data_IF_360925865907
#
_entry.id   IF_360925865907
#
_cell.length_a   1.000
_cell.length_b   1.000
_cell.length_c   1.000
_cell.angle_alpha   90.00
_cell.angle_beta   90.00
_cell.angle_gamma   90.00
#
_symmetry.space_group_name_H-M   'P 1'
#
loop_
_entity.id
_entity.type
_entity.pdbx_description
1 polymer ?
#
# COMPACT_ATOMS: atom_id res chain seq x y z
N UNK A 1 6.18 -4.04 -13.09
CA UNK A 1 5.10 -3.50 -12.33
C UNK A 1 5.20 -3.30 -11.01
N UNK A 2 4.72 -1.99 -10.80
CA UNK A 2 4.55 -1.31 -9.50
C UNK A 2 3.06 -1.86 -8.79
N UNK A 3 3.42 -2.76 -7.39
CA UNK A 3 2.09 -3.37 -7.20
C UNK A 3 2.76 -3.35 -5.44
N UNK A 4 2.07 -3.96 -4.73
CA UNK A 4 2.59 -4.34 -3.24
C UNK A 4 2.25 -6.00 -3.40
N UNK A 5 2.39 -6.29 -1.60
CA UNK A 5 2.32 -7.60 -1.47
C UNK A 5 1.06 -8.50 -1.55
N UNK A 6 0.01 -7.59 -1.85
CA UNK A 6 -1.64 -8.39 -2.05
C UNK A 6 -1.45 -8.54 -3.75
N UNK A 7 -0.59 -8.39 -4.56
CA UNK A 7 -0.66 -8.97 -5.81
C UNK A 7 -0.14 -9.69 -5.90
N UNK A 8 0.09 -10.69 -4.97
CA UNK A 8 0.83 -12.14 -5.12
C UNK A 8 -0.66 -13.57 -5.25
N UNK A 9 -1.74 -12.88 -4.68
CA UNK A 9 -2.95 -14.24 -5.20
C UNK A 9 -2.91 -13.83 -6.73
N UNK A 10 -3.14 -12.41 -7.47
CA UNK A 10 -3.20 -12.31 -8.70
C UNK A 10 -2.11 -12.89 -9.93
N UNK A 11 -1.11 -13.14 -8.94
CA UNK A 11 0.00 -13.33 -10.16
C UNK A 11 0.73 -14.74 -10.00
N UNK A 12 0.41 -15.24 -8.64
CA UNK A 12 0.98 -16.41 -8.74
C UNK A 12 0.51 -17.72 -9.91
N UNK A 13 1.28 -18.53 -9.86
CA UNK A 13 0.48 -19.63 -10.66
C UNK A 13 -0.29 -20.09 -10.44
N UNK A 14 -1.63 -20.41 -10.56
CA UNK A 14 -2.83 -21.23 -11.00
C UNK A 14 -2.87 -22.30 -11.04
N UNK A 15 -3.56 -23.45 -10.57
CA UNK A 15 -4.32 -24.70 -10.74
C UNK A 15 -4.23 -25.41 -12.26
N UNK A 16 -4.22 -23.86 -13.14
CA UNK A 16 -3.73 -24.07 -14.91
C UNK A 16 -2.40 -24.34 -15.44
N UNK A 17 -1.71 -23.68 -14.72
CA UNK A 17 -0.16 -23.41 -14.86
C UNK A 17 -0.07 -22.25 -15.01
N UNK A 18 -0.44 -21.12 -15.48
CA UNK A 18 -0.65 -19.81 -15.71
C UNK A 18 -0.14 -19.06 -14.25
N UNK A 19 0.77 -18.05 -14.59
CA UNK A 19 1.27 -17.22 -13.39
C UNK A 19 3.03 -17.87 -13.25
N UNK A 20 3.28 -17.15 -12.19
CA UNK A 20 5.10 -17.20 -11.97
C UNK A 20 4.59 -18.55 -10.53
N UNK A 21 5.72 -18.86 -10.42
CA UNK A 21 5.97 -20.15 -9.51
C UNK A 21 6.92 -18.98 -7.97
N UNK A 22 6.56 -19.35 -7.06
CA UNK A 22 7.30 -18.48 -5.88
C UNK A 22 8.85 -17.75 -6.08
N UNK A 23 9.65 -18.87 -6.39
CA UNK A 23 10.95 -18.63 -6.81
C UNK A 23 11.07 -17.34 -7.77
N UNK A 24 9.81 -17.12 -8.59
CA UNK A 24 10.11 -15.73 -9.88
C UNK A 24 9.98 -15.17 -9.20
N UNK A 25 9.16 -14.56 -8.25
CA UNK A 25 8.92 -13.20 -7.28
C UNK A 25 10.08 -12.57 -6.87
N UNK A 26 10.11 -11.41 -7.23
CA UNK A 26 10.99 -10.45 -6.46
C UNK A 26 10.45 -9.32 -6.45
N UNK A 27 10.72 -8.51 -5.14
CA UNK A 27 10.82 -6.88 -4.91
C UNK A 27 11.97 -5.52 -5.00
N UNK A 28 11.68 -4.80 -5.28
CA UNK A 28 12.53 -3.89 -5.47
C UNK A 28 12.14 -2.76 -5.34
N UNK A 29 13.00 -1.55 -4.27
CA UNK A 29 12.38 -0.50 -3.90
C UNK A 29 12.18 0.55 -5.18
N UNK A 30 11.69 1.55 -5.05
CA UNK A 30 11.42 2.62 -6.31
C UNK A 30 11.93 3.78 -6.17
N UNK A 31 12.90 3.69 -6.53
CA UNK A 31 14.45 4.81 -6.61
C UNK A 31 13.99 6.34 -7.86
N UNK A 32 13.92 7.15 -7.47
CA UNK A 32 13.65 7.96 -7.97
C UNK A 32 14.84 8.85 -8.27
N UNK A 33 16.53 8.30 -7.80
CA UNK A 33 17.39 9.09 -8.39
C UNK A 33 18.14 10.22 -7.70
N UNK A 34 17.55 10.16 -6.38
CA UNK A 34 17.77 11.28 -5.48
C UNK A 34 18.72 10.86 -4.29
N UNK A 35 19.92 12.01 -4.19
CA UNK A 35 20.88 11.98 -3.29
C UNK A 35 20.52 11.07 -1.75
N UNK A 36 20.73 9.97 -1.22
CA UNK A 36 20.54 9.72 -0.06
C UNK A 36 19.25 8.34 -0.54
N UNK A 37 18.96 8.17 -1.30
CA UNK A 37 18.19 6.83 -0.98
C UNK A 37 19.25 5.61 -1.29
N UNK A 38 20.25 5.77 -0.87
CA UNK A 38 21.48 4.34 -0.73
C UNK A 38 20.91 3.38 0.13
N UNK A 39 20.18 3.80 0.98
CA UNK A 39 19.62 2.68 1.88
C UNK A 39 18.03 2.97 1.87
N UNK A 40 17.20 3.19 1.54
CA UNK A 40 15.77 3.08 0.94
C UNK A 40 15.77 1.87 0.53
N UNK A 41 14.62 1.33 1.53
CA UNK A 41 13.40 0.04 1.51
C UNK A 41 12.17 0.44 0.72
N UNK A 42 11.94 -0.68 1.09
CA UNK A 42 10.15 -1.12 0.30
C UNK A 42 9.15 -0.03 1.02
N UNK A 43 8.52 0.55 0.17
CA UNK A 43 7.62 1.99 0.71
C UNK A 43 6.33 0.77 1.70
N UNK A 44 6.62 1.38 2.92
CA UNK A 44 5.49 0.49 3.64
C UNK A 44 4.81 1.58 4.49
N UNK A 45 3.67 1.40 5.45
CA UNK A 45 3.07 1.66 6.24
C UNK A 45 1.60 1.15 6.70
N UNK A 46 1.17 1.93 7.87
CA UNK A 46 0.00 1.42 8.21
C UNK A 46 -1.32 1.91 7.60
N UNK A 47 -1.88 1.05 6.93
CA UNK A 47 -3.26 1.20 6.07
C UNK A 47 -4.31 0.64 6.02
N UNK A 48 -5.67 0.58 5.52
CA UNK A 48 -6.85 -0.28 5.79
C UNK A 48 -7.04 -0.74 7.26
N UNK A 49 -6.97 1.15 7.70
CA UNK A 49 -7.59 1.46 9.26
C UNK A 49 -8.98 1.09 9.02
N UNK A 50 -9.89 0.12 10.54
CA UNK A 50 -10.80 -0.05 11.15
C UNK A 50 -11.03 1.32 12.16
N UNK A 51 -12.74 1.48 11.62
CA UNK A 51 -13.35 2.64 12.61
C UNK A 51 -13.95 1.83 13.25
N UNK A 52 -14.61 2.43 14.34
CA UNK A 52 -15.93 1.83 15.02
C UNK A 52 -16.61 3.43 15.02
N UNK A 53 -17.75 2.54 14.97
CA UNK A 53 -18.99 3.73 15.16
C UNK A 53 -19.03 4.26 16.51
N UNK A 54 -18.46 5.13 16.57
CA UNK A 54 -18.81 6.26 18.17
C UNK A 54 -19.86 6.49 18.51
N UNK A 55 -21.32 6.20 17.47
CA UNK A 55 -22.78 6.62 17.76
C UNK A 55 -23.41 5.46 17.63
N UNK A 56 -23.12 4.49 17.48
CA UNK A 56 -23.40 2.99 17.74
C UNK A 56 -23.94 2.55 19.13
N UNK A 57 -24.70 1.47 19.52
CA UNK A 57 -25.40 0.90 19.99
C UNK A 57 -23.94 0.62 21.81
N UNK A 58 -23.87 0.55 22.37
CA UNK A 58 -22.75 -0.13 23.25
C UNK A 58 -22.55 -1.63 23.24
N UNK A 59 -23.51 -2.18 22.80
CA UNK A 59 -23.92 -3.68 22.24
C UNK A 59 -23.04 -3.78 20.81
N UNK A 60 -23.38 -2.84 19.61
CA UNK A 60 -22.83 -3.16 18.45
C UNK A 60 -21.42 -2.65 18.80
N UNK A 61 -21.22 -2.09 19.44
CA UNK A 61 -19.33 -1.54 19.97
C UNK A 61 -18.84 -2.66 20.28
N UNK A 62 -19.67 -3.14 21.12
CA UNK A 62 -18.82 -4.26 21.76
C UNK A 62 -18.87 -5.59 20.74
N UNK A 63 -19.69 -5.77 20.54
CA UNK A 63 -19.83 -6.97 19.52
C UNK A 63 -18.80 -6.69 18.08
N UNK A 64 -18.29 -5.52 18.25
CA UNK A 64 -17.35 -4.88 16.76
C UNK A 64 -16.13 -5.49 17.35
N UNK A 65 -15.79 -5.15 18.55
CA UNK A 65 -14.54 -4.78 19.05
C UNK A 65 -14.10 -6.34 19.46
N UNK A 66 -14.99 -7.31 20.03
CA UNK A 66 -15.25 -8.55 20.15
C UNK A 66 -14.84 -9.36 18.76
N UNK A 67 -15.45 -9.06 17.56
CA UNK A 67 -15.30 -9.23 16.45
C UNK A 67 -13.76 -9.11 15.77
N UNK A 68 -13.39 -7.86 16.35
CA UNK A 68 -11.80 -7.30 15.78
C UNK A 68 -11.01 -7.90 16.42
N UNK A 69 -11.65 -8.26 17.59
CA UNK A 69 -10.04 -9.01 18.46
C UNK A 69 -10.16 -10.47 17.81
N UNK A 70 -11.19 -11.04 17.95
CA UNK A 70 -11.29 -12.40 16.86
C UNK A 70 -10.61 -12.49 15.51
N UNK A 71 -10.82 -11.39 14.96
CA UNK A 71 -9.95 -12.00 13.90
C UNK A 71 -8.42 -11.30 13.99
N UNK A 72 -7.85 -10.65 14.36
CA UNK A 72 -6.21 -10.39 14.90
C UNK A 72 -5.57 -11.79 15.80
N UNK A 73 -6.61 -12.54 16.40
CA UNK A 73 -5.79 -13.03 17.58
C UNK A 73 -6.49 -15.04 16.99
N UNK A 74 -7.45 -14.86 16.76
CA UNK A 74 -7.74 -16.69 16.25
C UNK A 74 -7.26 -16.85 15.23
N UNK A 75 -7.05 -18.40 15.08
CA UNK A 75 -6.08 -18.97 14.01
C UNK A 75 -7.05 -18.96 12.29
N UNK A 76 -8.25 -19.23 12.03
CA UNK A 76 -9.06 -18.42 11.31
C UNK A 76 -8.79 -17.17 10.26
N UNK A 77 -8.94 -15.94 11.79
CA UNK A 77 -8.83 -14.77 11.10
C UNK A 77 -6.83 -14.17 10.80
N UNK A 78 -6.29 -14.68 11.74
CA UNK A 78 -4.64 -14.53 11.50
C UNK A 78 -4.41 -15.09 9.78
N UNK A 79 -4.87 -16.65 9.65
CA UNK A 79 -5.00 -16.85 8.37
C UNK A 79 -5.37 -15.92 7.35
N UNK A 80 -6.43 -16.09 7.34
CA UNK A 80 -7.48 -15.12 6.81
C UNK A 80 -6.68 -13.52 6.10
N UNK A 81 -6.04 -12.60 7.20
CA UNK A 81 -5.81 -11.64 7.17
C UNK A 81 -3.96 -12.26 5.93
N UNK A 82 -3.45 -13.30 6.46
CA UNK A 82 -1.74 -13.51 5.88
C UNK A 82 -1.82 -14.07 4.80
N UNK A 83 -2.68 -15.57 4.64
CA UNK A 83 -2.75 -15.99 3.22
C UNK A 83 -3.42 -16.17 2.45
N UNK A 84 -4.72 -15.18 2.83
CA UNK A 84 -6.11 -14.89 1.70
C UNK A 84 -5.61 -13.62 1.30
N UNK A 85 -5.60 -12.47 2.22
CA UNK A 85 -5.63 -11.02 1.79
C UNK A 85 -4.33 -10.56 1.33
N UNK A 86 -3.39 -11.40 1.68
CA UNK A 86 -1.58 -11.14 1.81
C UNK A 86 -1.10 -9.64 2.67
N UNK A 87 -1.93 -9.73 3.95
CA UNK A 87 -1.24 -8.16 4.11
C UNK A 87 -0.35 -8.36 5.52
N UNK A 88 0.19 -7.95 5.34
CA UNK A 88 1.44 -7.37 6.46
C UNK A 88 0.92 -6.89 8.30
N UNK A 89 0.48 -8.11 9.18
CA UNK A 89 -0.34 -7.67 9.99
C UNK A 89 0.48 -6.62 11.09
N UNK A 90 0.27 -5.81 11.40
CA UNK A 90 1.19 -4.62 12.38
C UNK A 90 1.13 -5.79 14.10
N UNK A 91 -0.27 -6.32 13.96
CA UNK A 91 -0.35 -6.88 15.36
C UNK A 91 0.67 -7.93 15.84
N UNK A 92 0.99 -8.48 17.39
CA UNK A 92 1.47 -9.14 17.74
C UNK A 92 1.39 -10.68 17.58
N UNK A 93 0.41 -10.92 16.87
CA UNK A 93 -0.82 -12.42 16.95
C UNK A 93 -0.40 -12.57 15.70
N UNK A 94 0.27 -11.52 14.81
CA UNK A 94 0.03 -12.13 13.04
C UNK A 94 1.03 -13.01 12.81
N UNK A 95 0.02 -14.11 11.86
CA UNK A 95 0.73 -15.26 11.54
C UNK A 95 1.44 -14.88 10.44
N UNK A 96 2.89 -15.66 10.41
CA UNK A 96 3.79 -15.78 9.45
C UNK A 96 3.22 -16.06 7.72
N UNK A 97 2.49 -14.93 7.07
CA UNK A 97 2.40 -15.72 5.87
C UNK A 97 3.70 -16.07 4.53
N UNK A 98 2.70 -17.32 3.83
CA UNK A 98 3.53 -17.83 3.21
C UNK A 98 3.59 -17.42 1.88
N UNK A 99 3.30 -15.94 1.31
CA UNK A 99 3.30 -14.88 0.63
C UNK A 99 4.76 -15.28 0.33
N UNK A 100 5.53 -15.44 -0.41
CA UNK A 100 6.83 -15.05 -0.87
C UNK A 100 7.18 -13.43 -0.68
N UNK A 101 6.58 -12.70 -1.36
CA UNK A 101 6.85 -11.24 -1.22
C UNK A 101 6.76 -10.48 0.21
N UNK A 102 5.64 -11.00 0.92
CA UNK A 102 5.95 -10.56 2.35
C UNK A 102 7.26 -10.94 2.67
N UNK A 103 7.97 -12.47 2.86
CA UNK A 103 9.09 -12.54 3.42
C UNK A 103 10.32 -11.43 2.68
N UNK A 104 10.02 -11.20 1.60
CA UNK A 104 11.04 -10.38 0.68
C UNK A 104 11.23 -8.93 1.60
N UNK A 105 9.88 -8.50 1.84
CA UNK A 105 9.44 -7.22 2.62
C UNK A 105 9.98 -7.33 3.84
N UNK A 106 10.25 -8.40 4.44
CA UNK A 106 10.36 -8.42 6.12
C UNK A 106 12.27 -8.52 5.72
N UNK A 107 12.36 -8.95 4.98
CA UNK A 107 13.76 -9.02 4.55
C UNK A 107 14.95 -8.03 4.32
N UNK A 108 14.06 -6.93 3.71
CA UNK A 108 14.57 -5.65 3.97
C UNK A 108 14.96 -4.63 5.32
N UNK A 109 13.53 -4.61 6.04
CA UNK A 109 13.87 -4.08 7.42
C UNK A 109 14.76 -5.07 7.98
N UNK A 110 14.92 -6.13 8.08
CA UNK A 110 16.32 -7.29 8.66
C UNK A 110 17.43 -6.30 8.09
N UNK A 111 17.66 -6.30 7.00
CA UNK A 111 18.83 -5.58 6.44
C UNK A 111 19.02 -4.26 6.67
N UNK A 112 18.39 -3.73 8.10
CA UNK A 112 18.42 -2.41 8.10
C UNK A 112 18.11 -1.37 7.03
N UNK A 113 17.42 -1.51 6.33
CA UNK A 113 16.67 -0.49 5.05
C UNK A 113 15.92 0.05 5.73
N UNK A 114 15.69 1.72 5.48
CA UNK A 114 14.89 2.70 5.67
C UNK A 114 13.58 2.43 5.43
N UNK A 115 12.90 2.17 5.71
CA UNK A 115 11.53 1.98 4.85
C UNK A 115 10.35 3.66 4.62
N UNK A 116 10.08 3.49 3.49
CA UNK A 116 9.72 4.68 3.04
C UNK A 116 8.15 4.73 3.30
N UNK A 117 7.41 5.56 4.27
CA UNK A 117 6.22 5.56 4.47
C UNK A 117 5.49 6.23 2.98
N UNK A 118 4.04 5.70 3.48
CA UNK A 118 3.04 6.09 2.66
C UNK A 118 2.55 7.89 3.29
N UNK A 119 2.50 8.97 2.52
CA UNK A 119 2.21 10.07 2.65
C UNK A 119 0.84 10.90 2.39
N UNK A 120 -0.26 9.42 2.32
CA UNK A 120 -1.65 9.46 1.73
C UNK A 120 -1.73 10.78 2.32
N UNK A 121 -1.63 11.90 3.41
CA UNK A 121 -2.16 12.99 4.29
C UNK A 121 -1.83 14.50 3.22
N UNK A 122 -0.67 14.18 2.85
CA UNK A 122 -0.51 15.31 2.03
C UNK A 122 -1.14 15.45 0.30
N UNK A 123 -2.12 14.34 0.24
CA UNK A 123 -2.56 14.26 -1.13
C UNK A 123 -3.96 15.25 -0.71
N UNK A 124 -4.14 16.33 -1.27
CA UNK A 124 -5.30 17.31 -1.23
C UNK A 124 -6.46 16.50 -1.72
N UNK A 125 -6.45 16.50 -2.87
CA UNK A 125 -7.66 15.70 -3.43
C UNK A 125 -7.43 13.99 -4.47
N UNK A 126 -8.42 13.74 -4.33
CA UNK A 126 -8.39 12.50 -5.78
C UNK A 126 -8.62 13.30 -6.99
N UNK A 127 -9.21 14.60 -7.06
CA UNK A 127 -9.09 15.25 -8.49
C UNK A 127 -7.44 15.70 -8.86
N UNK A 128 -6.52 16.00 -7.67
CA UNK A 128 -5.21 16.34 -7.58
C UNK A 128 -4.44 14.73 -8.32
N UNK A 129 -4.57 14.15 -7.51
CA UNK A 129 -3.69 12.70 -8.01
C UNK A 129 -4.24 12.52 -8.98
N UNK A 130 -5.30 12.20 -9.58
CA UNK A 130 -5.77 11.43 -10.89
C UNK A 130 -5.46 13.03 -12.26
N UNK A 131 -5.33 13.91 -12.23
CA UNK A 131 -4.94 14.88 -12.74
C UNK A 131 -3.14 15.25 -13.15
N UNK A 132 -2.55 14.77 -12.13
CA UNK A 132 -1.30 14.57 -12.36
C UNK A 132 -1.15 12.86 -13.30
N UNK A 133 -1.55 11.87 -12.63
CA UNK A 133 -1.37 10.60 -13.56
C UNK A 133 -1.82 10.59 -14.84
N UNK A 134 -2.76 11.53 -15.38
CA UNK A 134 -3.05 12.08 -16.45
C UNK A 134 -2.28 12.46 -17.03
N UNK A 135 -1.38 13.79 -16.69
CA UNK A 135 -0.52 14.78 -16.97
C UNK A 135 0.71 13.18 -17.36
N UNK A 136 1.24 12.78 -16.74
CA UNK A 136 2.08 12.06 -16.91
C UNK A 136 2.18 10.88 -17.77
N UNK A 137 0.84 10.83 -17.75
CA UNK A 137 0.12 9.59 -19.11
C UNK A 137 0.63 9.68 -20.30
N UNK A 138 0.38 11.15 -20.40
CA UNK A 138 0.18 12.34 -21.84
C UNK A 138 1.57 12.62 -22.44
N UNK A 139 2.31 12.53 -21.15
CA UNK A 139 3.77 12.98 -21.29
C UNK A 139 4.37 11.72 -21.89
N UNK A 140 4.38 10.67 -21.00
CA UNK A 140 4.75 8.91 -21.60
C UNK A 140 4.53 8.82 -22.66
N UNK A 141 3.67 9.06 -23.47
CA UNK A 141 2.76 8.91 -24.50
C UNK A 141 3.09 10.11 -25.80
N UNK A 142 4.08 11.09 -25.52
CA UNK A 142 4.69 12.05 -26.35
C UNK A 142 3.54 12.81 -26.53
N UNK A 143 2.34 12.94 -26.13
CA UNK A 143 1.12 13.82 -26.19
C UNK A 143 0.91 15.01 -25.35
N UNK A 144 1.57 14.76 -24.49
CA UNK A 144 1.96 16.26 -23.25
C UNK A 144 3.43 16.16 -23.22
N UNK A 145 3.12 17.80 -22.20
CA UNK A 145 4.62 18.61 -21.96
C UNK A 145 5.27 17.81 -20.74
N UNK A 146 6.31 18.09 -20.46
CA UNK A 146 7.08 17.88 -18.53
C UNK A 146 6.61 19.31 -17.90
N UNK A 147 6.27 20.47 -18.88
CA UNK A 147 5.53 21.36 -17.76
C UNK A 147 4.08 21.46 -17.42
N UNK A 148 3.21 20.68 -18.37
CA UNK A 148 1.79 20.40 -18.04
C UNK A 148 2.30 19.03 -16.94
N UNK A 149 2.87 18.05 -16.47
CA UNK A 149 3.31 17.66 -15.43
C UNK A 149 3.58 18.02 -14.30
N UNK A 150 4.48 18.97 -14.35
CA UNK A 150 4.64 20.37 -13.37
C UNK A 150 4.10 21.57 -12.70
N UNK A 151 2.97 21.63 -13.72
CA UNK A 151 1.76 22.27 -13.55
C UNK A 151 0.11 21.65 -12.85
N UNK A 152 0.08 20.25 -12.97
CA UNK A 152 -0.55 19.75 -12.84
C UNK A 152 0.03 18.80 -11.01
N UNK A 153 1.12 18.75 -11.16
CA UNK A 153 1.76 18.60 -9.71
C UNK A 153 1.47 20.03 -8.76
N UNK A 154 2.36 20.72 -9.25
CA UNK A 154 2.61 22.35 -8.20
C UNK A 154 1.19 23.01 -8.02
N UNK A 155 0.90 23.43 -9.54
CA UNK A 155 0.03 24.46 -9.21
C UNK A 155 -1.98 23.60 -9.09
N UNK A 156 -1.96 22.54 -9.86
CA UNK A 156 -3.18 21.73 -8.76
C UNK A 156 -3.11 21.27 -7.59
N UNK A 157 -1.82 20.70 -6.85
CA UNK A 157 -1.78 20.71 -5.49
C UNK A 157 -2.24 21.57 -4.65
N UNK A 158 -1.50 23.31 -5.17
CA UNK A 158 -1.83 24.09 -4.18
C UNK A 158 -3.17 25.03 -4.48
N UNK A 159 -4.35 24.47 -5.38
CA UNK A 159 -5.34 25.17 -5.86
C UNK A 159 -6.47 23.83 -5.46
N UNK A 160 -6.24 22.27 -5.00
CA UNK A 160 -6.59 21.93 -4.30
C UNK A 160 -6.53 21.82 -2.91
N UNK A 161 -5.67 21.81 -2.44
CA UNK A 161 -4.99 22.11 -0.95
C UNK A 161 -6.03 23.15 -0.56
N UNK A 162 -6.08 24.39 -1.04
CA UNK A 162 -6.55 26.04 -0.50
C UNK A 162 -8.27 25.30 -0.74
N UNK A 163 -9.12 24.80 -1.70
CA UNK A 163 -9.98 24.67 -1.80
C UNK A 163 -10.25 23.61 -0.63
N UNK A 164 -10.11 22.32 -0.02
CA UNK A 164 -10.14 21.62 1.31
C UNK A 164 -9.31 22.39 2.44
N UNK A 165 -8.73 23.97 2.52
CA UNK A 165 -8.85 24.27 3.47
C UNK A 165 -8.94 25.91 3.52
N UNK A 166 -10.35 26.34 3.53
CA UNK A 166 -10.69 27.62 3.22
C UNK A 166 -10.21 28.63 4.40
#
# INVERSE_FOLDING_TARGET
YQNGTWAYGSVKKDEKGIGLTDDEFGMLPIYIGVKGEENQGLCTGSENYWCINSKASEVDIKATLDFLEWVVTSDEGTTALADEMGFVSPFKAAKAASNPLVAISNAYIAEGKTSVSWNFSSIPSETWKNGVGTALTQYAAGTGSWDDVVSAFVNGWATEYKAANP
#
